data_IF_415862470799
#
_entry.id   IF_415862470799
#
_cell.length_a   1.000
_cell.length_b   1.000
_cell.length_c   1.000
_cell.angle_alpha   90.00
_cell.angle_beta   90.00
_cell.angle_gamma   90.00
#
_symmetry.space_group_name_H-M   'P 1'
#
loop_
_entity.id
_entity.type
_entity.pdbx_description
1 polymer ?
#
# COMPACT_ATOMS: atom_id res chain seq x y z
N UNK A 1 8.34 16.72 24.24
CA UNK A 1 9.05 15.70 23.13
C UNK A 1 8.38 16.17 22.05
N UNK A 2 9.48 16.30 21.42
CA UNK A 2 9.46 16.40 19.57
C UNK A 2 8.41 15.38 18.63
N UNK A 3 7.28 15.12 18.36
CA UNK A 3 6.76 14.02 17.81
C UNK A 3 7.86 13.71 16.45
N UNK A 4 8.07 12.45 16.13
CA UNK A 4 8.58 11.85 15.34
C UNK A 4 7.99 11.30 14.24
N UNK A 5 6.78 10.66 14.45
CA UNK A 5 5.62 9.74 13.72
C UNK A 5 4.33 9.66 14.65
N UNK A 6 3.32 9.81 13.46
CA UNK A 6 2.11 9.93 13.99
C UNK A 6 1.61 8.52 12.92
N UNK A 7 0.33 7.75 13.43
CA UNK A 7 -0.40 6.97 13.04
C UNK A 7 -1.88 7.81 12.73
N UNK A 8 -2.50 7.11 11.80
CA UNK A 8 -4.17 7.40 11.71
C UNK A 8 -4.34 9.03 11.72
N UNK A 9 -3.72 9.87 11.60
CA UNK A 9 -3.90 11.27 11.62
C UNK A 9 -4.55 11.74 10.51
N UNK A 10 -4.63 11.35 9.82
CA UNK A 10 -5.24 11.52 8.11
C UNK A 10 -6.92 11.26 8.65
N UNK A 11 -7.04 10.24 9.60
CA UNK A 11 -8.36 8.92 9.79
C UNK A 11 -8.40 8.39 9.00
N UNK A 12 -7.80 7.62 8.14
CA UNK A 12 -7.96 6.94 6.64
C UNK A 12 -7.66 5.27 7.53
N UNK A 13 -7.57 5.30 8.76
CA UNK A 13 -7.70 3.65 9.09
C UNK A 13 -8.91 2.78 8.15
N UNK A 14 -9.00 1.89 8.09
CA UNK A 14 -9.58 1.12 7.36
C UNK A 14 -9.69 -0.25 7.87
N UNK A 15 -10.59 -0.83 8.44
CA UNK A 15 -10.18 -2.19 8.40
C UNK A 15 -11.70 -2.94 7.80
N UNK A 16 -11.64 -3.91 7.01
CA UNK A 16 -13.45 -3.91 6.39
C UNK A 16 -14.02 -5.10 7.05
N UNK A 17 -14.84 -5.00 7.72
CA UNK A 17 -15.21 -6.54 8.29
C UNK A 17 -15.67 -7.23 7.45
N UNK A 18 -15.48 -8.99 8.07
CA UNK A 18 -16.15 -9.68 7.63
C UNK A 18 -18.01 -9.37 7.79
N UNK A 19 -18.27 -9.73 6.16
CA UNK A 19 -19.63 -9.42 5.94
C UNK A 19 -20.28 -10.74 5.55
N UNK A 20 -21.40 -11.39 5.54
CA UNK A 20 -22.09 -12.53 4.86
C UNK A 20 -22.38 -12.02 3.59
N UNK A 21 -22.74 -12.90 2.43
CA UNK A 21 -22.72 -12.38 1.40
C UNK A 21 -24.60 -12.34 1.32
N UNK A 22 -24.82 -11.60 1.32
CA UNK A 22 -26.34 -11.19 1.27
C UNK A 22 -26.48 -10.36 -0.24
N UNK A 23 -27.87 -10.31 -0.25
CA UNK A 23 -28.21 -9.57 -1.36
C UNK A 23 -27.76 -8.03 -1.42
N UNK A 24 -27.33 -7.93 -2.23
CA UNK A 24 -26.02 -6.31 -2.12
C UNK A 24 -26.33 -4.81 -2.58
N UNK A 25 -26.14 -4.01 -1.60
CA UNK A 25 -26.69 -2.45 -2.40
C UNK A 25 -25.46 -2.10 -3.64
N UNK A 26 -26.18 -1.28 -4.10
CA UNK A 26 -24.78 -0.69 -4.85
C UNK A 26 -23.46 0.14 -4.61
N UNK A 27 -23.79 0.07 -3.27
CA UNK A 27 -22.29 0.39 -2.62
C UNK A 27 -21.24 -0.50 -2.43
N UNK A 28 -21.59 -2.16 -2.55
CA UNK A 28 -20.94 -3.14 -2.38
C UNK A 28 -20.04 -4.07 -3.51
N UNK A 29 -20.59 -3.33 -4.70
CA UNK A 29 -19.87 -3.82 -6.51
C UNK A 29 -18.72 -3.79 -5.53
N UNK A 30 -18.01 -5.22 -6.61
CA UNK A 30 -16.74 -5.25 -6.27
C UNK A 30 -16.32 -6.26 -4.77
N UNK A 31 -17.37 -6.53 -3.76
CA UNK A 31 -16.98 -6.34 -2.59
C UNK A 31 -16.81 -7.97 -2.43
N UNK A 32 -17.34 -8.68 -3.37
CA UNK A 32 -17.48 -9.81 -4.29
C UNK A 32 -16.89 -10.83 -5.01
N UNK A 33 -17.72 -11.42 -5.87
CA UNK A 33 -16.78 -12.13 -7.25
C UNK A 33 -16.14 -10.89 -7.80
N UNK A 34 -14.82 -10.96 -8.53
CA UNK A 34 -14.30 -10.08 -9.31
C UNK A 34 -13.93 -11.02 -10.86
N UNK A 35 -13.40 -10.39 -11.95
CA UNK A 35 -13.24 -10.51 -13.15
C UNK A 35 -11.84 -9.98 -13.58
N UNK A 36 -10.72 -9.92 -14.15
CA UNK A 36 -9.98 -9.76 -13.97
C UNK A 36 -9.54 -10.60 -15.13
N UNK A 37 -9.65 -10.08 -16.55
CA UNK A 37 -9.12 -10.27 -17.99
C UNK A 37 -10.11 -11.85 -18.06
N UNK A 38 -9.44 -12.94 -18.20
CA UNK A 38 -10.21 -14.11 -18.80
C UNK A 38 -10.38 -15.13 -16.79
N UNK A 39 -9.45 -14.33 -15.83
CA UNK A 39 -9.53 -14.82 -14.30
C UNK A 39 -10.65 -14.35 -13.64
N UNK A 40 -11.79 -15.38 -13.29
CA UNK A 40 -12.80 -15.06 -12.18
C UNK A 40 -12.39 -15.54 -10.90
N UNK A 41 -12.29 -14.26 -9.73
CA UNK A 41 -11.67 -14.40 -8.27
C UNK A 41 -13.25 -14.33 -7.93
N UNK A 42 -13.37 -16.17 -7.26
CA UNK A 42 -14.31 -16.02 -6.38
C UNK A 42 -14.95 -15.10 -5.16
N UNK A 43 -13.70 -14.52 -5.11
CA UNK A 43 -13.99 -13.83 -3.05
C UNK A 43 -14.46 -14.54 -2.25
N UNK A 44 -14.50 -15.70 -1.74
CA UNK A 44 -15.21 -16.77 -1.34
C UNK A 44 -15.28 -16.04 0.39
N UNK A 45 -14.84 -14.94 0.81
CA UNK A 45 -14.90 -14.40 2.04
C UNK A 45 -15.19 -12.71 2.20
N UNK A 46 -15.55 -12.47 1.07
CA UNK A 46 -15.24 -11.36 0.26
C UNK A 46 -14.39 -10.80 0.60
N UNK A 47 -14.24 -9.47 0.38
CA UNK A 47 -13.33 -7.99 0.70
C UNK A 47 -13.11 -8.38 1.96
N UNK A 48 -11.41 -8.18 2.20
CA UNK A 48 -10.77 -8.14 3.82
C UNK A 48 -10.08 -7.28 3.64
N UNK A 49 -9.60 -5.63 3.06
CA UNK A 49 -8.64 -5.38 2.79
C UNK A 49 -8.32 -4.34 4.55
N UNK A 50 -7.51 -4.15 4.74
CA UNK A 50 -6.49 -3.25 5.79
C UNK A 50 -5.86 -2.00 5.22
N UNK A 51 -6.21 -1.08 5.34
CA UNK A 51 -5.61 0.12 5.21
C UNK A 51 -5.03 1.30 6.36
N UNK A 52 -4.18 1.66 6.51
CA UNK A 52 -3.68 2.83 7.22
C UNK A 52 -2.79 3.93 6.86
N UNK A 53 -2.88 5.28 7.77
CA UNK A 53 -1.90 6.16 7.11
C UNK A 53 -0.68 6.15 8.43
N UNK A 54 0.08 6.95 8.11
CA UNK A 54 1.15 6.96 8.53
C UNK A 54 1.92 8.26 8.10
N UNK A 55 2.10 9.04 9.24
CA UNK A 55 2.77 10.33 9.05
C UNK A 55 4.34 10.64 9.44
N UNK A 56 4.83 10.70 8.90
CA UNK A 56 6.56 11.05 9.04
C UNK A 56 6.97 12.48 9.17
N UNK A 57 7.09 13.04 10.43
CA UNK A 57 6.97 14.58 10.94
C UNK A 57 8.62 14.61 10.43
N UNK A 58 8.23 15.41 10.28
CA UNK A 58 10.11 16.60 9.83
C UNK A 58 10.91 15.72 9.10
N UNK A 59 9.92 14.90 7.45
CA UNK A 59 11.11 13.95 6.72
C UNK A 59 11.04 14.37 5.67
N UNK A 60 11.71 14.81 5.11
CA UNK A 60 11.79 15.13 3.42
C UNK A 60 12.01 14.08 2.34
N UNK A 61 12.74 12.52 3.15
CA UNK A 61 12.55 11.64 1.71
C UNK A 61 12.49 10.63 2.41
N UNK A 62 11.97 9.57 1.38
CA UNK A 62 11.72 8.18 1.99
C UNK A 62 11.94 6.81 0.83
N UNK A 63 12.73 6.08 1.49
CA UNK A 63 13.42 5.06 0.56
C UNK A 63 13.16 3.50 0.53
N UNK A 64 12.77 2.99 0.24
CA UNK A 64 12.73 1.39 0.31
C UNK A 64 11.44 0.88 -0.82
N UNK A 65 10.33 0.03 -0.15
CA UNK A 65 9.45 -0.38 -1.24
C UNK A 65 10.09 -1.42 -2.38
N UNK A 66 11.08 -1.87 -2.69
CA UNK A 66 12.02 -2.82 -3.60
C UNK A 66 10.49 -3.80 -3.90
N UNK A 67 10.20 -4.33 -5.37
CA UNK A 67 11.07 -3.91 -6.58
C UNK A 67 10.16 -3.19 -7.82
N UNK A 68 11.44 -2.13 -8.00
CA UNK A 68 10.53 -1.28 -8.72
C UNK A 68 11.56 -0.10 -9.55
N UNK A 69 11.38 -0.47 -11.13
CA UNK A 69 12.36 0.19 -11.98
C UNK A 69 12.42 2.03 -11.75
N UNK A 70 12.05 2.29 -10.44
CA UNK A 70 12.17 3.88 -10.21
C UNK A 70 13.26 4.59 -9.51
N UNK A 71 13.10 6.05 -9.26
CA UNK A 71 14.43 6.10 -8.92
C UNK A 71 14.43 5.92 -7.35
N UNK A 72 15.40 5.91 -6.56
CA UNK A 72 15.97 5.22 -5.45
C UNK A 72 15.06 6.28 -3.87
N UNK A 73 14.86 7.54 -4.54
CA UNK A 73 13.73 8.25 -3.96
C UNK A 73 12.52 8.18 -4.11
N UNK A 74 11.78 7.25 -3.16
CA UNK A 74 10.39 7.42 -3.06
C UNK A 74 9.44 8.95 -3.41
N UNK A 75 8.58 8.73 -4.50
CA UNK A 75 8.30 9.91 -5.47
C UNK A 75 6.95 10.45 -4.79
N UNK A 76 6.33 11.30 -5.13
CA UNK A 76 4.98 12.02 -4.62
C UNK A 76 3.74 11.01 -5.43
N UNK A 77 2.94 10.23 -5.11
CA UNK A 77 1.90 9.43 -5.73
C UNK A 77 0.52 10.04 -5.99
N UNK A 78 0.49 11.10 -5.68
CA UNK A 78 -1.20 12.02 -5.21
C UNK A 78 -1.57 12.18 -6.95
N UNK A 79 -0.31 12.68 -7.95
CA UNK A 79 -0.67 12.67 -9.52
C UNK A 79 -0.65 11.47 -10.33
N UNK A 80 0.43 10.48 -9.74
CA UNK A 80 0.78 9.09 -10.60
C UNK A 80 -0.03 7.74 -9.73
N UNK A 81 0.17 6.83 -10.29
CA UNK A 81 -0.06 5.61 -9.43
C UNK A 81 0.41 5.45 -8.60
N UNK A 82 0.20 4.54 -7.54
CA UNK A 82 0.60 3.83 -6.13
C UNK A 82 1.43 3.29 -6.30
N UNK A 83 2.71 2.82 -5.04
CA UNK A 83 3.78 1.71 -5.59
C UNK A 83 2.79 0.85 -5.17
N UNK A 84 2.68 -0.97 -6.20
CA UNK A 84 2.25 -1.95 -5.80
C UNK A 84 3.42 -2.75 -5.86
N UNK A 85 2.78 -3.65 -4.60
CA UNK A 85 3.98 -5.02 -4.54
C UNK A 85 2.77 -6.09 -4.16
N UNK A 86 3.38 -6.43 -5.63
CA UNK A 86 3.03 -7.82 -5.59
C UNK A 86 3.55 -8.55 -6.92
N UNK A 87 4.53 -9.35 -6.43
CA UNK A 87 5.32 -10.32 -7.17
C UNK A 87 4.31 -10.66 -8.64
N UNK A 88 5.37 -9.80 -9.53
CA UNK A 88 4.43 -10.36 -10.93
C UNK A 88 5.63 -10.49 -12.26
N UNK A 89 5.85 -11.47 -13.03
CA UNK A 89 6.23 -11.49 -14.27
C UNK A 89 5.89 -10.52 -15.19
N UNK A 90 6.81 -9.47 -15.25
CA UNK A 90 6.63 -8.07 -15.99
C UNK A 90 7.66 -8.37 -17.86
N UNK A 91 6.91 -8.31 -18.58
CA UNK A 91 7.73 -8.54 -20.03
C UNK A 91 8.27 -7.35 -20.14
N UNK A 92 9.25 -6.92 -20.50
CA UNK A 92 9.62 -5.42 -21.08
C UNK A 92 9.43 -3.92 -20.19
N UNK A 93 9.74 -4.57 -18.76
CA UNK A 93 9.43 -3.27 -18.12
C UNK A 93 9.89 -1.80 -18.05
N UNK A 94 8.77 -0.73 -18.10
CA UNK A 94 8.84 0.27 -18.17
C UNK A 94 9.75 0.75 -16.93
N UNK A 95 11.06 1.93 -17.42
CA UNK A 95 11.71 2.91 -16.23
C UNK A 95 11.28 4.21 -15.83
N UNK A 96 11.37 4.54 -14.64
CA UNK A 96 10.57 5.40 -13.82
C UNK A 96 9.19 4.72 -13.27
N UNK A 97 8.81 3.46 -13.21
CA UNK A 97 7.13 3.51 -13.19
C UNK A 97 7.09 2.82 -11.78
N UNK A 98 5.99 2.68 -10.89
CA UNK A 98 5.79 2.69 -9.64
C UNK A 98 5.22 1.16 -9.73
N UNK A 99 5.33 0.60 -11.29
CA UNK A 99 4.29 -0.62 -11.15
C UNK A 99 5.66 -1.82 -10.61
N UNK A 100 4.51 -2.41 -9.85
CA UNK A 100 5.46 -3.99 -9.27
C UNK A 100 6.02 -4.85 -9.84
N UNK A 101 7.08 -5.06 -9.92
CA UNK A 101 7.72 -6.43 -10.41
C UNK A 101 7.99 -7.40 -9.38
N UNK A 102 9.53 -8.44 -9.91
CA UNK A 102 9.40 -10.06 -9.25
C UNK A 102 9.29 -9.72 -7.64
N UNK A 103 9.90 -8.75 -7.48
CA UNK A 103 9.96 -8.89 -5.66
C UNK A 103 9.55 -7.48 -4.85
N UNK A 104 9.28 -8.57 -3.67
CA UNK A 104 8.36 -7.54 -2.80
C UNK A 104 8.89 -7.04 -1.53
N UNK A 105 9.13 -6.05 -0.76
CA UNK A 105 10.00 -6.45 0.62
C UNK A 105 8.69 -4.55 1.15
N UNK A 106 8.02 -5.16 1.81
CA UNK A 106 7.02 -4.02 2.38
C UNK A 106 7.88 -3.08 3.51
N UNK A 107 9.36 -2.79 3.17
CA UNK A 107 9.76 -1.25 3.96
C UNK A 107 10.58 -0.20 3.82
N UNK A 108 10.45 0.62 4.27
CA UNK A 108 10.69 1.78 4.20
C UNK A 108 11.04 2.27 5.50
N UNK A 109 12.48 3.68 4.63
CA UNK A 109 13.32 4.03 5.76
C UNK A 109 13.24 5.90 5.00
N UNK A 110 12.87 6.56 6.70
CA UNK A 110 12.74 8.06 5.73
C UNK A 110 14.11 8.70 6.91
N UNK A 111 14.78 9.02 6.37
CA UNK A 111 15.78 10.14 7.27
C UNK A 111 15.86 11.78 7.22
N UNK A 112 16.21 11.98 8.25
CA UNK A 112 16.65 13.02 8.39
C UNK A 112 18.23 13.79 8.72
N UNK A 113 18.63 14.94 8.80
CA UNK A 113 19.55 15.24 9.77
C UNK A 113 19.40 15.30 10.99
N UNK A 114 18.88 14.68 11.77
CA UNK A 114 19.16 14.86 13.35
C UNK A 114 18.36 13.31 13.76
N UNK A 115 17.72 12.52 13.04
CA UNK A 115 17.28 11.33 12.96
C UNK A 115 16.37 10.54 11.55
N UNK A 116 16.56 9.20 12.21
CA UNK A 116 16.12 8.04 11.07
C UNK A 116 14.93 7.53 11.71
N UNK A 117 13.90 7.22 10.65
CA UNK A 117 12.52 6.15 11.07
C UNK A 117 12.27 5.18 9.99
N UNK A 118 12.16 4.46 10.70
CA UNK A 118 11.86 3.20 9.15
C UNK A 118 10.74 2.70 9.49
N UNK A 119 9.82 2.31 8.89
CA UNK A 119 8.21 1.53 8.94
C UNK A 119 8.28 -0.08 8.00
N UNK A 120 8.33 -0.81 8.98
CA UNK A 120 8.24 -2.43 7.94
C UNK A 120 6.20 -3.37 8.26
N UNK A 121 6.02 -2.85 6.95
CA UNK A 121 4.60 -3.37 7.12
C UNK A 121 4.44 -4.85 6.62
N UNK A 122 4.63 -5.59 7.75
CA UNK A 122 4.18 -7.11 7.55
C UNK A 122 3.31 -7.55 7.09
N UNK A 123 3.23 -7.30 6.17
CA UNK A 123 1.54 -8.15 4.88
C UNK A 123 2.32 -8.87 3.91
N UNK A 124 2.13 -9.96 3.46
CA UNK A 124 2.56 -10.37 2.33
C UNK A 124 1.03 -10.81 0.65
N UNK A 125 0.29 -9.82 1.64
CA UNK A 125 -0.94 -9.66 0.44
C UNK A 125 -0.54 -8.75 -0.79
N UNK A 126 -1.32 -8.42 -1.82
CA UNK A 126 -1.24 -7.24 -2.63
C UNK A 126 -0.97 -5.89 -1.29
N UNK A 127 -0.17 -5.39 -1.36
CA UNK A 127 -0.29 -3.94 -1.06
C UNK A 127 0.30 -2.89 -2.13
N UNK A 128 -0.84 -1.55 -1.87
CA UNK A 128 -0.24 -0.70 -2.30
C UNK A 128 -0.04 0.80 -1.62
N UNK A 129 0.73 1.43 -1.89
CA UNK A 129 1.70 2.66 -0.95
C UNK A 129 1.62 3.73 -1.70
N UNK A 130 0.58 5.00 -1.45
CA UNK A 130 0.32 5.90 -1.18
C UNK A 130 1.40 6.83 -0.69
N UNK A 131 2.30 7.84 -1.18
CA UNK A 131 2.72 8.65 -0.98
C UNK A 131 2.88 10.13 -0.88
N UNK A 132 2.13 10.84 0.25
CA UNK A 132 2.03 12.46 -0.08
C UNK A 132 3.27 13.19 0.45
N UNK A 133 3.69 14.39 0.09
CA UNK A 133 4.67 15.64 0.41
C UNK A 133 3.89 16.66 0.98
N UNK A 134 3.88 16.48 1.99
CA UNK A 134 3.15 18.06 2.95
C UNK A 134 4.63 19.10 2.69
N UNK A 135 4.32 20.27 3.44
CA UNK A 135 5.11 21.41 3.08
C UNK A 135 6.24 21.02 4.01
N UNK A 136 5.99 20.45 5.41
CA UNK A 136 6.54 19.70 6.44
C UNK A 136 6.65 18.60 6.89
N UNK A 137 5.94 17.24 6.30
CA UNK A 137 6.44 16.23 6.64
C UNK A 137 5.53 15.00 5.73
N UNK A 138 5.95 14.02 5.27
CA UNK A 138 5.76 12.98 4.32
C UNK A 138 4.60 11.94 5.08
N UNK A 139 3.39 12.10 4.35
CA UNK A 139 2.77 11.22 4.74
C UNK A 139 2.44 10.23 3.57
N UNK A 140 2.61 8.76 4.34
CA UNK A 140 2.42 7.90 3.57
C UNK A 140 0.98 6.89 3.99
N UNK A 141 0.66 6.72 2.79
CA UNK A 141 -0.90 5.70 3.19
C UNK A 141 -0.70 4.13 2.59
N UNK A 142 -0.54 2.88 2.97
CA UNK A 142 -0.90 1.77 2.82
C UNK A 142 -1.95 1.37 3.18
N UNK A 143 -2.24 0.61 1.83
CA UNK A 143 -3.53 -0.06 1.52
C UNK A 143 -3.25 -1.32 1.09
N UNK A 144 -3.81 -2.29 1.47
CA UNK A 144 -3.68 -3.79 1.10
C UNK A 144 -5.11 -4.34 0.58
N UNK A 145 -4.96 -4.48 -0.24
CA UNK A 145 -6.23 -6.03 -1.30
C UNK A 145 -6.00 -6.91 -0.52
N UNK A 146 -6.78 -7.36 0.22
CA UNK A 146 -7.02 -8.79 0.29
C UNK A 146 -7.91 -9.58 -0.68
N UNK A 147 -7.37 -10.29 -1.81
CA UNK A 147 -7.55 -11.24 -2.35
C UNK A 147 -6.91 -12.51 -2.21
N UNK A 148 -7.11 -14.13 -1.60
CA UNK A 148 -6.66 -14.91 -1.50
C UNK A 148 -5.59 -15.13 -0.47
N UNK A 149 -6.46 -15.89 0.73
CA UNK A 149 -5.50 -16.96 1.25
C UNK A 149 -3.66 -16.64 1.50
N UNK A 150 -3.70 -16.22 2.71
CA UNK A 150 -2.77 -16.78 3.76
C UNK A 150 -2.08 -16.29 5.17
N UNK A 151 -3.05 -16.30 5.85
CA UNK A 151 -2.54 -16.05 7.00
C UNK A 151 -2.30 -17.85 7.67
N UNK A 152 -1.13 -17.92 7.90
CA UNK A 152 -0.35 -18.99 9.13
C UNK A 152 -0.06 -18.18 10.10
N UNK A 153 -1.02 -19.00 11.29
CA UNK A 153 -0.44 -18.73 13.27
C UNK A 153 0.81 -18.53 13.05
#
# INVERSE_FOLDING_TARGET
LFQVTSINSAGLLNVEPFKKKVLLSDREKGFWEETFKDHKDTKPHGSSSIGIDIAFVGMKFAFGLPEHADSYGLRDTKNYEPYRLYNLDVFEYDLNCPMALYGSIPYMVAPNSKRTVGLLWLNSAETWVDIEHTTADKVLYCFDCFSLYNVFL
#
